data_IF_306485147551
#
_entry.id   IF_306485147551
#
_cell.length_a   1.000
_cell.length_b   1.000
_cell.length_c   1.000
_cell.angle_alpha   90.00
_cell.angle_beta   90.00
_cell.angle_gamma   90.00
#
_symmetry.space_group_name_H-M   'P 1'
#
loop_
_entity.id
_entity.type
_entity.pdbx_description
1 polymer ?
#
# COMPACT_ATOMS: atom_id res chain seq x y z
N UNK A 1 -34.12 52.51 17.49
CA UNK A 1 -33.18 52.51 15.68
C UNK A 1 -32.26 52.75 15.73
N UNK A 2 -31.37 51.53 15.94
CA UNK A 2 -30.30 51.07 15.07
C UNK A 2 -29.84 50.76 13.77
N UNK A 3 -29.15 51.46 13.70
CA UNK A 3 -28.31 50.87 11.86
C UNK A 3 -28.15 49.31 11.85
N UNK A 4 -29.36 49.23 10.64
CA UNK A 4 -28.67 47.21 9.77
C UNK A 4 -27.49 47.91 9.55
N UNK A 5 -26.12 47.11 9.84
CA UNK A 5 -25.18 46.90 8.86
C UNK A 5 -25.79 45.48 8.16
N UNK A 6 -25.50 45.94 6.36
CA UNK A 6 -25.38 44.60 5.33
C UNK A 6 -24.37 44.04 5.93
N UNK A 7 -24.44 43.01 5.74
CA UNK A 7 -23.34 41.77 5.58
C UNK A 7 -23.38 41.77 4.20
N UNK A 8 -22.09 42.58 3.38
CA UNK A 8 -21.68 42.49 2.19
C UNK A 8 -21.03 41.21 2.10
N UNK A 9 -21.92 39.81 1.63
CA UNK A 9 -20.87 38.38 1.22
C UNK A 9 -20.15 38.57 0.00
N UNK A 10 -18.89 38.29 0.36
CA UNK A 10 -17.68 38.50 -0.79
C UNK A 10 -18.37 36.97 -1.65
N UNK A 11 -17.67 36.74 -2.83
CA UNK A 11 -18.16 36.15 -3.78
C UNK A 11 -17.70 34.45 -3.46
N UNK A 12 -18.56 33.44 -3.37
CA UNK A 12 -18.25 31.90 -2.68
C UNK A 12 -16.69 31.96 -3.13
N UNK A 13 -15.60 31.23 -2.30
CA UNK A 13 -14.38 31.20 -2.48
C UNK A 13 -14.28 29.76 -3.80
N UNK A 14 -13.43 30.18 -4.52
CA UNK A 14 -13.15 29.14 -5.66
C UNK A 14 -13.35 27.48 -5.13
N UNK A 15 -14.10 26.39 -5.84
CA UNK A 15 -13.78 25.44 -5.28
C UNK A 15 -12.53 24.75 -5.16
N UNK A 16 -12.08 24.60 -4.29
CA UNK A 16 -11.08 23.69 -4.11
C UNK A 16 -10.84 22.50 -4.61
N UNK A 17 -9.94 23.08 -5.78
CA UNK A 17 -9.65 21.21 -6.98
C UNK A 17 -8.98 19.98 -6.05
N UNK A 18 -9.41 19.08 -6.57
CA UNK A 18 -9.01 17.57 -5.75
C UNK A 18 -7.23 17.66 -5.86
N UNK A 19 -6.44 17.54 -4.47
CA UNK A 19 -5.48 17.31 -4.61
C UNK A 19 -4.52 16.48 -5.90
N UNK A 20 -5.39 16.16 -6.23
CA UNK A 20 -4.65 14.93 -7.25
C UNK A 20 -4.57 15.69 -8.97
N UNK A 21 -5.23 16.68 -8.53
CA UNK A 21 -5.76 17.72 -10.02
C UNK A 21 -4.72 18.91 -10.06
N UNK A 22 -3.97 19.10 -8.65
CA UNK A 22 -2.55 19.71 -8.85
C UNK A 22 -1.46 19.24 -9.83
N UNK A 23 -0.54 20.21 -10.22
CA UNK A 23 0.38 20.15 -10.99
C UNK A 23 1.41 19.91 -9.91
N UNK A 24 2.52 18.60 -9.80
CA UNK A 24 3.33 17.72 -8.99
C UNK A 24 4.78 19.23 -8.87
N UNK A 25 4.85 20.09 -9.35
CA UNK A 25 6.03 20.62 -9.68
C UNK A 25 5.57 22.15 -8.61
N UNK A 26 4.35 22.42 -8.35
CA UNK A 26 3.92 23.64 -7.59
C UNK A 26 4.72 23.54 -6.33
N UNK A 27 5.40 24.68 -6.39
CA UNK A 27 6.15 25.39 -5.06
C UNK A 27 5.33 26.47 -4.78
N UNK A 28 5.25 26.97 -4.18
CA UNK A 28 4.91 28.38 -3.33
C UNK A 28 5.68 29.04 -3.77
N UNK A 29 5.28 30.44 -4.22
CA UNK A 29 6.48 31.88 -4.21
C UNK A 29 6.33 32.24 -3.08
N UNK A 30 7.48 32.39 -2.66
CA UNK A 30 8.44 33.09 -1.58
C UNK A 30 7.55 34.37 -1.29
N UNK A 31 7.74 34.92 -0.03
CA UNK A 31 7.06 36.03 0.47
C UNK A 31 5.35 35.79 0.43
N UNK A 32 4.64 34.63 -0.12
CA UNK A 32 3.21 34.90 -0.47
C UNK A 32 2.93 34.78 1.55
N UNK A 33 2.58 34.59 2.34
CA UNK A 33 2.68 34.41 3.90
C UNK A 33 4.29 34.57 4.79
N UNK A 34 4.21 35.84 5.50
CA UNK A 34 5.07 36.13 6.66
C UNK A 34 5.28 35.00 7.55
N UNK A 35 4.12 34.49 7.74
CA UNK A 35 4.64 33.10 8.95
C UNK A 35 4.91 31.55 8.82
N UNK A 36 4.20 31.67 7.46
CA UNK A 36 5.09 30.64 6.66
C UNK A 36 6.01 30.73 6.04
N UNK A 37 6.32 31.48 5.43
CA UNK A 37 8.19 32.01 5.18
C UNK A 37 8.90 31.56 6.62
N UNK A 38 8.57 32.69 7.71
CA UNK A 38 9.15 32.48 8.62
C UNK A 38 9.09 31.29 9.56
N UNK A 39 7.99 30.38 9.39
CA UNK A 39 8.38 29.10 9.59
C UNK A 39 9.16 27.69 8.55
N UNK A 40 9.45 27.98 7.61
CA UNK A 40 9.95 27.58 6.84
C UNK A 40 11.70 27.35 7.03
N UNK A 41 11.85 29.10 6.66
CA UNK A 41 13.49 29.34 6.94
C UNK A 41 13.81 29.22 8.01
N UNK A 42 13.15 30.08 9.10
CA UNK A 42 13.68 30.42 10.97
C UNK A 42 13.38 28.96 12.02
N UNK A 43 12.85 28.22 11.67
CA UNK A 43 12.41 26.89 12.32
C UNK A 43 12.93 25.94 11.53
N UNK A 44 12.46 25.32 10.40
CA UNK A 44 12.22 23.92 9.98
C UNK A 44 13.32 24.30 9.20
N UNK A 45 14.39 25.02 8.23
CA UNK A 45 15.43 25.11 7.78
C UNK A 45 16.86 25.27 8.80
N UNK A 46 16.49 25.81 10.11
CA UNK A 46 17.61 26.03 10.93
C UNK A 46 17.37 25.14 11.93
N UNK A 47 16.33 24.49 12.30
CA UNK A 47 16.60 22.76 13.16
C UNK A 47 17.31 21.78 11.74
N UNK A 48 17.11 21.57 10.72
CA UNK A 48 17.87 20.69 9.53
C UNK A 48 19.12 21.30 9.67
N UNK A 49 19.72 22.51 9.91
CA UNK A 49 21.04 22.99 9.79
C UNK A 49 21.54 22.24 10.59
N UNK A 50 20.67 22.87 12.06
CA UNK A 50 21.56 22.37 13.37
C UNK A 50 21.59 20.81 13.73
N UNK A 51 20.60 20.15 12.79
CA UNK A 51 20.76 18.40 13.39
C UNK A 51 21.50 17.97 12.31
N UNK A 52 22.01 18.35 10.81
CA UNK A 52 23.00 18.19 10.10
C UNK A 52 24.35 18.59 10.89
N UNK A 53 24.38 19.49 11.65
CA UNK A 53 25.73 19.94 12.29
C UNK A 53 25.82 18.96 13.39
N UNK A 54 24.82 18.69 14.06
CA UNK A 54 24.92 17.69 15.60
C UNK A 54 25.32 16.27 14.49
N UNK A 55 24.99 15.72 13.49
CA UNK A 55 25.19 14.42 12.77
C UNK A 55 26.57 14.63 12.09
N UNK A 56 26.81 15.80 11.65
CA UNK A 56 28.31 16.11 11.56
C UNK A 56 29.29 16.16 12.46
N UNK A 57 29.01 16.68 13.89
CA UNK A 57 29.51 16.57 14.93
C UNK A 57 30.03 15.04 15.52
N UNK A 58 28.81 14.43 15.09
CA UNK A 58 28.78 12.61 15.72
C UNK A 58 29.85 11.77 14.92
N UNK A 59 30.19 12.93 13.70
CA UNK A 59 30.64 12.21 12.59
C UNK A 59 32.48 12.03 12.88
N UNK A 60 32.98 11.70 13.97
CA UNK A 60 33.90 11.46 14.54
C UNK A 60 34.30 9.92 14.99
N UNK A 61 34.22 9.35 13.98
CA UNK A 61 34.21 7.76 13.97
C UNK A 61 32.44 7.43 12.94
N UNK A 62 32.10 7.13 11.93
CA UNK A 62 30.96 6.36 11.68
C UNK A 62 31.20 4.81 12.10
N UNK A 63 30.68 4.79 13.40
CA UNK A 63 30.15 3.51 14.33
C UNK A 63 29.28 2.98 13.45
N UNK A 64 29.46 1.70 12.60
CA UNK A 64 28.96 0.95 12.14
C UNK A 64 27.82 0.39 12.98
N UNK A 65 26.81 0.42 12.91
CA UNK A 65 25.98 -0.52 14.22
C UNK A 65 25.56 -2.20 13.50
N UNK A 66 26.45 -2.49 12.89
CA UNK A 66 26.81 -3.72 12.75
C UNK A 66 28.15 -4.25 12.64
N UNK A 67 28.27 -5.21 13.27
CA UNK A 67 29.78 -5.94 13.68
C UNK A 67 30.22 -6.27 12.12
N UNK A 68 31.34 -6.47 11.97
CA UNK A 68 32.25 -7.43 10.75
C UNK A 68 31.57 -8.78 10.45
N UNK A 69 31.10 -9.09 11.34
CA UNK A 69 30.70 -10.42 11.11
C UNK A 69 28.78 -10.68 10.70
N UNK A 70 27.99 -9.50 11.14
CA UNK A 70 26.92 -9.34 10.64
C UNK A 70 26.52 -8.81 9.21
N UNK A 71 27.62 -7.41 9.13
CA UNK A 71 28.15 -7.21 7.72
C UNK A 71 28.19 -8.29 6.93
N UNK A 72 29.21 -8.77 6.93
CA UNK A 72 29.23 -10.15 6.07
C UNK A 72 28.68 -10.91 5.44
N UNK A 73 27.79 -11.44 6.99
CA UNK A 73 26.40 -12.31 6.27
C UNK A 73 25.47 -11.43 5.76
N UNK A 74 25.15 -10.28 5.80
CA UNK A 74 24.78 -9.43 4.56
C UNK A 74 24.90 -9.49 3.49
N UNK A 75 26.38 -9.27 3.15
CA UNK A 75 26.59 -9.67 1.90
C UNK A 75 26.85 -11.30 1.54
N UNK A 76 26.79 -11.80 2.23
CA UNK A 76 26.60 -13.21 1.95
C UNK A 76 25.07 -13.78 1.57
N UNK A 77 24.47 -13.25 2.44
CA UNK A 77 22.74 -13.13 2.39
C UNK A 77 22.10 -12.47 0.76
N UNK A 78 22.65 -11.77 0.79
CA UNK A 78 22.70 -10.80 -0.63
C UNK A 78 23.11 -10.86 -1.58
N UNK A 79 24.09 -12.05 -1.38
CA UNK A 79 24.45 -12.84 -2.90
C UNK A 79 23.85 -14.02 -3.03
N UNK A 80 23.09 -14.39 -2.25
CA UNK A 80 22.71 -15.48 -2.96
C UNK A 80 20.90 -15.59 -3.57
N UNK A 81 21.79 -15.93 -4.70
CA UNK A 81 20.48 -15.60 -5.79
C UNK A 81 18.97 -16.53 -6.00
N UNK A 82 18.85 -18.01 -5.43
CA UNK A 82 18.25 -19.05 -4.81
C UNK A 82 17.00 -18.58 -3.92
N UNK A 83 17.09 -17.47 -3.32
CA UNK A 83 16.47 -17.61 -1.82
C UNK A 83 15.31 -15.75 -2.37
N UNK A 84 14.09 -16.06 -1.76
CA UNK A 84 13.13 -14.88 -1.41
C UNK A 84 13.10 -13.99 -0.48
N UNK A 85 13.35 -13.10 -0.40
CA UNK A 85 12.93 -12.36 1.07
C UNK A 85 11.91 -11.62 0.69
N UNK A 86 10.68 -11.73 1.66
CA UNK A 86 9.15 -11.17 1.87
C UNK A 86 8.53 -10.90 3.69
N UNK A 87 7.94 -9.88 3.48
CA UNK A 87 7.43 -9.79 4.66
C UNK A 87 6.18 -10.62 4.29
N UNK A 88 5.92 -11.20 5.25
CA UNK A 88 4.63 -12.42 6.07
C UNK A 88 3.58 -11.59 5.64
N UNK A 89 2.06 -12.23 5.07
CA UNK A 89 1.12 -11.86 4.85
C UNK A 89 0.24 -11.17 6.60
N UNK A 90 0.93 -11.60 7.49
CA UNK A 90 0.49 -11.56 8.87
C UNK A 90 1.49 -11.24 9.59
N UNK A 91 1.53 -10.13 10.89
CA UNK A 91 2.41 -10.79 11.87
C UNK A 91 3.65 -9.98 11.64
N UNK A 92 4.17 -9.41 10.85
CA UNK A 92 5.25 -8.54 10.70
C UNK A 92 6.63 -8.87 10.52
N UNK A 93 6.74 -10.39 10.83
CA UNK A 93 7.35 -10.95 10.35
C UNK A 93 8.42 -10.88 8.85
N UNK A 94 9.98 -11.00 8.58
CA UNK A 94 10.13 -11.13 7.24
C UNK A 94 10.54 -12.83 7.31
N UNK A 95 10.11 -13.31 5.90
CA UNK A 95 10.35 -15.09 5.52
C UNK A 95 11.15 -15.35 4.42
N UNK A 96 11.93 -15.51 5.07
CA UNK A 96 12.86 -16.61 3.64
C UNK A 96 12.69 -17.69 3.03
N UNK A 97 12.80 -17.69 1.40
CA UNK A 97 12.10 -18.56 1.04
C UNK A 97 12.84 -19.30 0.20
N UNK A 98 12.63 -20.46 -0.36
CA UNK A 98 13.31 -20.66 -1.88
C UNK A 98 13.13 -19.92 -2.96
N UNK A 99 13.19 -19.79 -3.58
CA UNK A 99 13.39 -19.25 -5.12
C UNK A 99 11.83 -19.69 -5.99
N UNK A 100 12.59 -21.10 -6.04
CA UNK A 100 12.07 -22.33 -7.03
C UNK A 100 10.57 -22.04 -6.30
N UNK A 101 10.35 -22.51 -4.90
CA UNK A 101 9.08 -23.38 -4.38
C UNK A 101 8.39 -21.41 -4.25
N UNK A 102 8.82 -20.71 -4.45
CA UNK A 102 7.87 -19.26 -4.62
C UNK A 102 7.38 -19.04 -5.49
N UNK A 103 8.29 -19.31 -7.01
CA UNK A 103 8.02 -19.85 -8.58
C UNK A 103 7.09 -20.75 -8.73
N UNK A 104 7.49 -21.71 -8.04
CA UNK A 104 6.02 -23.09 -8.13
C UNK A 104 4.79 -22.64 -7.44
N UNK A 105 4.78 -22.22 -6.74
CA UNK A 105 3.30 -21.95 -5.65
C UNK A 105 2.98 -20.39 -6.82
N UNK A 106 3.45 -19.17 -7.37
CA UNK A 106 3.03 -18.45 -8.08
C UNK A 106 2.65 -18.84 -9.39
N UNK A 107 2.89 -19.76 -9.98
CA UNK A 107 2.40 -20.77 -11.40
C UNK A 107 1.29 -21.35 -11.09
N UNK A 108 1.43 -22.21 -9.88
CA UNK A 108 0.15 -22.79 -9.38
C UNK A 108 -1.02 -22.17 -8.94
N UNK A 109 -0.83 -21.00 -8.63
CA UNK A 109 -2.11 -20.03 -8.44
C UNK A 109 -2.39 -19.39 -9.88
N UNK A 110 -1.49 -18.80 -10.87
CA UNK A 110 -1.82 -18.78 -12.27
C UNK A 110 -2.10 -19.67 -13.20
N UNK A 111 -2.00 -20.88 -12.80
CA UNK A 111 -2.65 -22.57 -14.01
C UNK A 111 -4.18 -22.19 -13.34
N UNK A 112 -5.07 -21.70 -12.89
CA UNK A 112 -6.01 -21.64 -12.35
C UNK A 112 -6.88 -20.57 -13.44
N UNK A 113 -7.40 -21.20 -14.49
CA UNK A 113 -7.86 -21.08 -15.79
C UNK A 113 -9.83 -20.49 -15.46
N UNK A 114 -9.96 -21.03 -14.23
CA UNK A 114 -11.37 -20.33 -13.73
C UNK A 114 -10.99 -18.52 -13.40
N UNK A 115 -9.98 -18.49 -13.53
CA UNK A 115 -10.09 -16.63 -12.52
C UNK A 115 -8.87 -16.05 -14.13
N UNK A 116 -7.91 -16.67 -14.60
CA UNK A 116 -6.67 -16.31 -15.34
C UNK A 116 -6.85 -17.06 -16.57
N UNK A 117 -6.23 -15.94 -17.36
CA UNK A 117 -6.09 -16.36 -18.60
C UNK A 117 -4.72 -15.94 -19.37
N UNK A 118 -3.64 -16.60 -19.98
CA UNK A 118 -2.34 -16.16 -20.75
C UNK A 118 -2.41 -14.91 -21.29
N UNK A 119 -2.06 -14.10 -21.40
CA UNK A 119 -1.81 -12.71 -22.57
C UNK A 119 -0.66 -12.94 -23.30
N UNK A 120 -0.72 -13.00 -24.39
CA UNK A 120 0.68 -12.55 -25.67
C UNK A 120 1.19 -11.54 -26.15
N UNK A 121 1.06 -10.41 -25.19
CA UNK A 121 1.07 -9.51 -24.99
C UNK A 121 0.75 -8.47 -24.04
N UNK A 122 1.53 -7.77 -24.07
CA UNK A 122 1.44 -6.40 -23.02
C UNK A 122 0.00 -5.56 -23.30
N UNK A 123 -0.98 -5.42 -22.64
CA UNK A 123 -2.06 -4.75 -23.00
C UNK A 123 -2.40 -3.70 -22.41
N UNK A 124 -1.29 -2.82 -21.83
CA UNK A 124 -1.43 -0.96 -20.95
C UNK A 124 -1.93 -0.35 -22.50
N UNK A 125 -1.11 -0.63 -23.58
CA UNK A 125 -1.57 0.27 -24.24
C UNK A 125 -2.65 0.27 -25.25
N UNK A 126 -3.50 -0.70 -25.11
CA UNK A 126 -4.78 -0.85 -25.93
C UNK A 126 -6.06 0.09 -24.50
N UNK A 127 -5.23 -0.66 -23.04
CA UNK A 127 -6.10 -0.09 -22.37
C UNK A 127 -6.18 1.49 -22.21
N UNK A 128 -5.03 1.61 -22.16
CA UNK A 128 -5.31 3.66 -22.47
C UNK A 128 -5.58 4.10 -23.67
N UNK A 129 -5.64 3.69 -24.69
CA UNK A 129 -6.47 3.87 -25.67
C UNK A 129 -7.56 3.50 -25.58
N UNK A 130 -8.54 2.88 -24.98
CA UNK A 130 -9.78 2.46 -24.04
C UNK A 130 -10.33 3.84 -23.10
N UNK A 131 -9.29 3.58 -22.70
CA UNK A 131 -9.42 5.05 -21.60
C UNK A 131 -9.73 6.24 -22.26
N UNK A 132 -8.69 6.58 -23.10
CA UNK A 132 -8.72 8.01 -24.14
C UNK A 132 -10.49 8.21 -24.62
N UNK A 133 -10.37 7.14 -24.91
CA UNK A 133 -12.06 6.95 -26.15
C UNK A 133 -13.19 7.22 -25.26
N UNK A 134 -13.12 6.82 -23.92
CA UNK A 134 -14.17 7.04 -22.78
C UNK A 134 -13.96 8.14 -22.19
N UNK A 135 -13.05 8.85 -22.05
CA UNK A 135 -12.86 10.05 -22.05
C UNK A 135 -13.40 11.46 -22.73
N UNK A 136 -13.66 11.29 -23.96
CA UNK A 136 -14.20 11.21 -25.46
C UNK A 136 -15.61 12.02 -24.88
N UNK A 137 -16.28 11.38 -24.16
CA UNK A 137 -17.47 11.51 -24.07
C UNK A 137 -17.81 12.15 -22.52
N UNK A 138 -16.76 12.95 -22.25
CA UNK A 138 -17.11 14.00 -21.21
C UNK A 138 -16.96 15.29 -21.47
N UNK A 139 -17.52 16.07 -21.16
CA UNK A 139 -17.03 18.01 -21.12
C UNK A 139 -15.83 17.84 -21.30
N UNK A 140 -15.32 19.29 -21.78
CA UNK A 140 -14.26 20.09 -22.19
C UNK A 140 -13.17 20.07 -20.96
N UNK A 141 -13.75 20.81 -20.47
CA UNK A 141 -13.20 20.94 -18.61
C UNK A 141 -12.92 19.61 -18.06
N UNK A 142 -13.74 18.57 -18.02
CA UNK A 142 -13.51 17.62 -17.21
C UNK A 142 -11.84 16.70 -18.09
N UNK A 143 -11.96 16.99 -19.20
CA UNK A 143 -11.05 15.99 -20.17
C UNK A 143 -9.61 16.73 -19.63
N UNK A 144 -9.86 17.67 -19.26
CA UNK A 144 -8.66 18.41 -18.90
C UNK A 144 -7.70 18.11 -17.78
N UNK A 145 -9.08 17.90 -16.82
CA UNK A 145 -8.83 17.58 -15.06
C UNK A 145 -8.13 16.01 -15.13
N UNK A 146 -9.00 15.26 -16.05
CA UNK A 146 -8.49 13.52 -16.08
C UNK A 146 -7.32 13.48 -17.07
N UNK A 147 -7.09 14.42 -18.00
CA UNK A 147 -5.25 14.32 -18.43
C UNK A 147 -4.41 13.80 -17.08
N UNK A 148 -4.75 15.09 -15.83
CA UNK A 148 -4.12 15.10 -15.12
C UNK A 148 -3.69 13.87 -14.32
N UNK A 149 -4.51 13.08 -14.44
CA UNK A 149 -4.77 11.81 -13.63
C UNK A 149 -4.45 10.30 -14.33
N UNK A 150 -4.24 10.52 -15.52
CA UNK A 150 -3.38 9.86 -16.20
C UNK A 150 -1.89 9.63 -15.80
N UNK A 151 -1.37 8.58 -15.10
CA UNK A 151 0.15 8.32 -15.07
C UNK A 151 0.83 8.93 -16.55
N UNK A 152 1.90 9.20 -15.75
CA UNK A 152 2.75 9.62 -17.51
C UNK A 152 3.53 8.62 -18.01
N UNK A 153 3.83 7.24 -17.04
CA UNK A 153 4.50 6.07 -18.15
C UNK A 153 4.21 5.21 -17.46
N UNK A 154 2.41 4.21 -18.01
CA UNK A 154 1.44 3.43 -17.55
C UNK A 154 2.39 1.98 -18.23
N UNK A 155 2.06 1.06 -16.75
CA UNK A 155 2.63 -0.38 -17.24
C UNK A 155 1.55 -1.02 -16.75
N UNK A 156 1.72 -2.27 -17.27
CA UNK A 156 0.60 -3.37 -16.05
C UNK A 156 1.13 -3.24 -14.72
N UNK A 157 0.21 -3.99 -14.36
CA UNK A 157 0.12 -4.46 -12.99
C UNK A 157 1.39 -5.71 -12.66
N UNK A 158 2.38 -5.26 -11.42
CA UNK A 158 3.60 -6.53 -10.94
C UNK A 158 2.69 -7.65 -10.19
N UNK A 159 2.65 -9.14 -10.19
CA UNK A 159 2.10 -9.55 -9.76
C UNK A 159 3.23 -10.15 -9.03
N UNK A 160 2.82 -10.39 -7.38
CA UNK A 160 3.92 -10.63 -6.43
C UNK A 160 3.47 -11.65 -5.30
N UNK A 161 3.44 -12.82 -4.40
CA UNK A 161 2.91 -13.43 -3.33
C UNK A 161 3.61 -12.74 -2.04
N UNK A 162 2.62 -12.45 -0.98
CA UNK A 162 3.10 -12.84 0.36
C UNK A 162 3.03 -13.90 0.66
N UNK A 163 4.04 -14.87 1.67
CA UNK A 163 3.71 -16.30 2.18
C UNK A 163 3.07 -15.71 3.35
N UNK A 164 2.30 -16.98 3.42
CA UNK A 164 1.13 -16.87 4.54
C UNK A 164 1.85 -17.65 5.67
N UNK A 165 3.15 -17.43 6.47
CA UNK A 165 3.39 -18.16 7.56
C UNK A 165 2.77 -19.04 8.23
N UNK A 166 1.69 -18.29 9.02
CA UNK A 166 0.69 -18.56 9.62
C UNK A 166 -0.12 -19.96 8.94
N UNK A 167 0.06 -20.00 7.89
CA UNK A 167 -1.20 -21.49 7.60
C UNK A 167 0.30 -22.48 7.79
N UNK A 168 1.28 -22.98 7.86
CA UNK A 168 2.07 -23.81 7.79
C UNK A 168 1.70 -24.95 9.34
N UNK A 169 1.27 -24.54 9.94
CA UNK A 169 1.12 -24.86 11.57
C UNK A 169 -0.60 -25.79 10.93
N UNK A 170 -1.18 -24.94 10.11
CA UNK A 170 -2.12 -25.96 10.14
C UNK A 170 -2.02 -26.87 8.95
N UNK A 171 -0.98 -27.06 7.94
CA UNK A 171 -0.99 -27.85 6.88
C UNK A 171 -0.22 -29.12 7.60
N UNK A 172 1.03 -28.42 8.46
CA UNK A 172 1.59 -29.65 9.27
C UNK A 172 0.56 -30.81 10.51
N UNK A 173 -0.33 -29.66 10.60
CA UNK A 173 -1.71 -30.82 11.28
C UNK A 173 -2.03 -31.67 10.26
N UNK A 174 -2.25 -31.54 9.53
CA UNK A 174 -2.93 -32.27 8.03
C UNK A 174 -2.21 -33.69 7.54
N UNK A 175 -0.47 -33.38 7.75
CA UNK A 175 0.18 -34.37 7.37
C UNK A 175 0.67 -34.95 8.78
N UNK A 176 1.08 -34.48 9.47
CA UNK A 176 1.54 -34.94 10.88
C UNK A 176 0.49 -36.11 11.11
N UNK A 177 -0.36 -36.61 10.96
CA UNK A 177 -1.39 -37.24 11.73
C UNK A 177 -0.85 -38.43 12.99
N UNK A 178 0.09 -38.79 13.43
CA UNK A 178 0.33 -38.66 14.50
C UNK A 178 1.63 -38.91 14.75
N UNK A 179 2.53 -37.44 15.34
CA UNK A 179 3.67 -37.46 16.05
C UNK A 179 3.24 -37.44 17.52
N UNK A 180 4.38 -37.85 17.93
CA UNK A 180 4.08 -38.04 19.64
C UNK A 180 4.27 -36.54 20.57
N UNK A 181 5.01 -36.02 19.68
CA UNK A 181 5.53 -34.31 19.94
C UNK A 181 4.59 -33.49 19.14
N UNK A 182 4.16 -32.59 20.11
CA UNK A 182 3.12 -31.34 19.47
C UNK A 182 4.00 -30.50 18.31
N UNK A 183 3.68 -29.54 17.37
CA UNK A 183 3.75 -28.90 16.73
C UNK A 183 4.37 -27.35 17.33
N UNK A 184 5.71 -26.91 17.26
CA UNK A 184 5.80 -25.65 18.09
C UNK A 184 6.60 -24.97 17.38
N UNK A 185 7.16 -23.96 17.67
CA UNK A 185 8.37 -22.90 16.82
C UNK A 185 9.48 -23.62 17.02
N UNK A 186 9.95 -24.47 17.31
CA UNK A 186 11.35 -24.57 17.48
C UNK A 186 11.49 -25.99 16.38
N UNK A 187 10.30 -26.60 16.41
CA UNK A 187 10.36 -27.95 15.09
C UNK A 187 9.66 -27.95 13.58
N UNK A 188 8.55 -26.79 13.82
CA UNK A 188 7.99 -26.04 12.55
C UNK A 188 8.79 -26.16 11.62
N UNK A 189 9.57 -25.48 11.39
CA UNK A 189 10.75 -25.38 10.24
C UNK A 189 11.27 -26.51 10.08
N UNK A 190 11.96 -27.53 10.63
CA UNK A 190 12.40 -28.99 10.36
C UNK A 190 10.97 -29.54 10.11
N UNK A 191 9.99 -29.54 10.78
CA UNK A 191 9.56 -30.69 9.69
C UNK A 191 8.26 -30.20 8.73
N UNK A 192 8.00 -28.77 8.39
CA UNK A 192 7.87 -27.91 7.01
C UNK A 192 8.87 -28.92 5.79
N UNK A 193 10.60 -28.72 6.38
CA UNK A 193 11.43 -28.87 5.23
C UNK A 193 11.04 -30.34 4.96
N UNK A 194 10.67 -31.30 6.02
CA UNK A 194 11.11 -32.61 5.89
C UNK A 194 9.62 -32.79 5.14
N UNK A 195 8.71 -32.59 5.60
CA UNK A 195 6.84 -32.65 4.82
C UNK A 195 7.05 -32.29 3.24
N UNK A 196 8.47 -31.42 3.11
CA UNK A 196 8.39 -30.28 1.80
C UNK A 196 6.94 -29.26 1.69
N UNK A 197 6.23 -28.66 2.55
CA UNK A 197 5.66 -27.92 3.24
C UNK A 197 5.86 -26.31 2.98
N UNK A 198 5.46 -25.78 2.02
CA UNK A 198 5.80 -24.20 1.62
C UNK A 198 5.00 -23.33 1.73
N UNK A 199 4.99 -22.17 2.75
CA UNK A 199 3.97 -21.49 2.80
C UNK A 199 3.02 -21.15 2.01
N UNK A 200 1.92 -21.30 1.83
CA UNK A 200 0.40 -20.64 0.47
C UNK A 200 1.06 -18.87 0.50
N UNK A 201 0.71 -18.77 -0.77
CA UNK A 201 1.19 -17.09 -1.33
C UNK A 201 -0.38 -16.53 -1.01
N UNK A 202 -0.36 -15.42 -0.66
CA UNK A 202 -1.15 -14.48 -0.93
C UNK A 202 -0.96 -13.64 -2.28
N UNK A 203 -1.58 -13.57 -3.35
CA UNK A 203 -1.52 -13.22 -4.94
C UNK A 203 -2.26 -11.84 -4.45
N UNK A 204 -0.99 -11.05 -5.01
CA UNK A 204 -0.89 -9.53 -4.96
C UNK A 204 -0.43 -8.85 -6.84
N UNK A 205 -1.61 -8.52 -7.45
CA UNK A 205 -1.52 -7.40 -8.29
C UNK A 205 -0.75 -6.26 -8.14
N UNK A 206 0.16 -5.07 -7.81
CA UNK A 206 0.41 -4.12 -7.62
C UNK A 206 -0.54 -3.23 -8.49
N UNK A 207 -0.95 -2.24 -8.41
CA UNK A 207 -1.48 -1.25 -9.27
C UNK A 207 -1.00 0.05 -9.20
N UNK A 208 0.39 0.14 -8.90
CA UNK A 208 1.57 1.19 -9.11
C UNK A 208 1.84 1.92 -10.49
N UNK A 209 1.61 2.64 -11.08
CA UNK A 209 1.52 3.30 -12.36
C UNK A 209 0.70 2.66 -13.52
N UNK A 210 -0.69 1.74 -12.76
CA UNK A 210 -1.21 1.41 -14.16
C UNK A 210 -1.92 2.08 -14.48
N UNK A 211 -2.66 2.10 -15.67
CA UNK A 211 -3.33 3.08 -16.43
C UNK A 211 -4.70 4.09 -15.56
N UNK A 212 -4.97 3.01 -14.55
CA UNK A 212 -6.25 3.45 -13.76
C UNK A 212 -6.03 4.01 -12.96
N UNK A 213 -4.38 3.82 -12.27
CA UNK A 213 -4.52 4.06 -10.72
C UNK A 213 -4.71 5.54 -10.68
N UNK A 214 -4.41 6.53 -10.40
CA UNK A 214 -4.93 7.92 -10.10
C UNK A 214 -6.31 8.20 -10.23
N UNK A 215 -6.98 7.62 -11.27
CA UNK A 215 -8.50 7.62 -11.84
C UNK A 215 -9.07 6.37 -10.67
N UNK A 216 -8.67 5.87 -10.33
CA UNK A 216 -9.85 4.79 -9.35
C UNK A 216 -9.32 5.76 -7.71
N UNK A 217 -7.86 6.28 -7.63
CA UNK A 217 -7.86 7.19 -6.36
C UNK A 217 -8.70 8.22 -6.19
N UNK A 218 -8.66 8.74 -7.06
CA UNK A 218 -10.04 9.97 -7.32
C UNK A 218 -11.34 9.68 -7.74
N UNK A 219 -11.74 8.70 -8.13
CA UNK A 219 -13.09 7.95 -8.20
C UNK A 219 -13.04 7.88 -6.37
N UNK A 220 -12.54 6.91 -5.78
CA UNK A 220 -12.26 7.02 -4.72
C UNK A 220 -12.67 7.64 -3.28
N UNK A 221 -11.73 8.94 -3.39
CA UNK A 221 -12.17 10.13 -2.86
C UNK A 221 -13.34 10.73 -2.62
N UNK A 222 -14.19 10.27 -4.02
CA UNK A 222 -15.54 11.11 -3.80
C UNK A 222 -16.26 10.10 -3.18
N UNK A 223 -16.06 8.74 -3.22
CA UNK A 223 -17.02 7.36 -2.67
C UNK A 223 -16.51 7.35 -1.35
N UNK A 224 -15.85 7.51 -0.97
CA UNK A 224 -15.31 7.57 0.81
C UNK A 224 -15.90 8.02 1.85
N UNK A 225 -16.50 9.65 1.48
CA UNK A 225 -17.32 10.35 2.53
C UNK A 225 -19.07 9.67 1.81
N UNK A 226 -19.26 9.05 0.62
CA UNK A 226 -20.57 8.45 0.73
C UNK A 226 -20.60 7.58 1.01
N UNK A 227 -19.38 6.60 1.34
CA UNK A 227 -20.02 5.19 2.21
C UNK A 227 -20.21 5.45 3.57
N UNK A 228 -19.91 6.30 4.27
CA UNK A 228 -19.97 7.16 5.69
C UNK A 228 -21.50 6.50 5.57
N UNK A 229 -22.27 7.19 4.53
CA UNK A 229 -23.83 7.52 5.10
C UNK A 229 -25.06 5.89 4.71
N UNK A 230 -24.00 4.94 4.53
CA UNK A 230 -24.70 3.70 3.87
C UNK A 230 -24.49 3.22 5.36
N UNK A 231 -26.03 2.93 5.80
CA UNK A 231 -26.66 1.96 7.25
C UNK A 231 -25.66 0.97 7.57
N UNK A 232 -25.54 0.14 6.45
CA UNK A 232 -24.30 -1.24 6.78
C UNK A 232 -22.92 -0.98 6.59
N UNK A 233 -22.54 0.11 6.87
CA UNK A 233 -21.20 0.70 6.42
C UNK A 233 -20.72 0.53 8.31
N UNK A 234 -19.37 -0.07 8.47
CA UNK A 234 -18.77 0.10 9.54
C UNK A 234 -17.27 0.60 9.57
N UNK A 235 -16.98 1.71 10.66
CA UNK A 235 -15.84 2.33 10.05
C UNK A 235 -14.31 1.45 11.11
N UNK A 236 -14.86 0.71 12.24
CA UNK A 236 -13.38 0.20 12.85
C UNK A 236 -14.59 -0.99 13.50
N UNK A 237 -13.37 -2.22 14.21
CA UNK A 237 -13.87 -2.43 15.43
C UNK A 237 -14.57 -2.10 16.47
N UNK A 238 -14.01 -0.92 16.90
CA UNK A 238 -15.58 -0.35 18.01
C UNK A 238 -16.38 0.38 17.79
N UNK A 239 -16.79 0.41 15.99
CA UNK A 239 -18.19 1.07 15.38
C UNK A 239 -18.69 -0.22 15.57
N UNK A 240 -17.93 -1.25 15.17
CA UNK A 240 -18.80 -2.48 15.26
C UNK A 240 -19.23 -3.25 15.98
N UNK A 241 -18.65 -2.85 17.39
CA UNK A 241 -18.93 -3.53 18.34
C UNK A 241 -20.23 -2.86 19.22
N UNK A 242 -20.40 -1.75 19.24
CA UNK A 242 -21.26 -0.59 19.10
C UNK A 242 -22.66 -1.10 18.38
N UNK A 243 -22.45 -1.32 17.70
CA UNK A 243 -23.67 -1.76 16.23
C UNK A 243 -24.29 -3.42 16.65
N UNK A 244 -23.53 -4.04 17.68
CA UNK A 244 -23.37 -5.39 17.84
C UNK A 244 -24.55 -5.32 19.05
N UNK A 245 -24.25 -4.34 20.00
CA UNK A 245 -25.16 -4.09 21.02
C UNK A 245 -26.94 -3.65 20.70
N UNK A 246 -26.89 -3.16 19.75
CA UNK A 246 -27.66 -2.32 18.79
C UNK A 246 -29.04 -3.38 18.52
N UNK A 247 -28.30 -4.96 18.44
CA UNK A 247 -29.20 -5.95 18.03
C UNK A 247 -29.81 -6.41 18.76
N UNK A 248 -31.11 -6.54 18.66
CA UNK A 248 -31.80 -7.56 19.87
C UNK A 248 -31.69 -8.56 20.04
N UNK A 249 -32.06 -9.30 20.99
CA UNK A 249 -31.44 -10.44 21.13
C UNK A 249 -32.44 -11.61 20.38
N UNK A 250 -32.09 -12.28 19.70
CA UNK A 250 -33.10 -13.24 18.99
C UNK A 250 -33.71 -14.21 19.83
N UNK A 251 -34.34 -14.05 20.47
CA UNK A 251 -34.57 -15.48 21.03
C UNK A 251 -35.10 -16.81 20.32
N UNK A 252 -34.25 -17.82 20.51
CA UNK A 252 -34.32 -19.28 19.72
C UNK A 252 -35.44 -19.72 20.40
N UNK A 253 -36.56 -19.87 19.54
CA UNK A 253 -37.46 -20.68 19.33
C UNK A 253 -37.74 -22.14 19.47
#
# INVERSE_FOLDING_TARGET
MGPHREHIRGPPPPPLRHPLLHKRDWTPNVNRNRYIDCFFTDSVEQHLRDFLNEVNHLSGSKIDNLSSQERQALRELRSKENIVIKPADKGGAIVLQNLEDYISEAHRQLADNSFYSPQSSDQTLEVMKKLRSLLQNFETDTQEDIKLLLPPNPCSGYFYLLPKWHKIYALLEQVVLDSEKPINDENVIHLARKYCITPPGRPIVSGINTPTEYLSAYVDSFLQPLLKSIPSYIQDTTHFLRRLQEIPYIQEG
#
